data_IF_169174316697
#
_entry.id   IF_169174316697
#
_cell.length_a   1.000
_cell.length_b   1.000
_cell.length_c   1.000
_cell.angle_alpha   90.00
_cell.angle_beta   90.00
_cell.angle_gamma   90.00
#
_symmetry.space_group_name_H-M   'P 1'
#
loop_
_entity.id
_entity.type
_entity.pdbx_description
1 polymer ?
#
# COMPACT_ATOMS: atom_id res chain seq x y z
N UNK A 1 -27.36 -15.94 13.54
CA UNK A 1 -26.20 -16.33 13.72
C UNK A 1 -24.92 -15.57 13.51
N UNK A 2 -24.22 -16.63 13.81
CA UNK A 2 -22.69 -15.32 14.12
C UNK A 2 -22.28 -15.90 12.64
N UNK A 3 -22.09 -15.10 11.80
CA UNK A 3 -20.78 -14.79 10.62
C UNK A 3 -19.70 -14.71 10.68
N UNK A 4 -18.73 -15.55 10.06
CA UNK A 4 -17.42 -15.85 10.22
C UNK A 4 -17.41 -14.89 8.89
N UNK A 5 -16.04 -14.32 8.72
CA UNK A 5 -14.82 -13.85 7.53
C UNK A 5 -13.57 -15.01 7.83
N UNK A 6 -13.41 -15.94 7.05
CA UNK A 6 -12.17 -16.73 6.91
C UNK A 6 -11.09 -15.81 5.99
N UNK A 7 -10.08 -15.72 6.40
CA UNK A 7 -9.10 -14.96 5.98
C UNK A 7 -7.73 -15.98 5.89
N UNK A 8 -7.58 -16.14 4.21
CA UNK A 8 -6.46 -17.13 4.25
C UNK A 8 -5.67 -17.57 3.15
N UNK A 9 -4.29 -17.88 3.47
CA UNK A 9 -3.40 -17.54 1.73
C UNK A 9 -3.87 -18.96 1.41
N UNK A 10 -3.65 -19.47 0.16
CA UNK A 10 -3.78 -20.90 -0.73
C UNK A 10 -3.33 -20.29 -1.82
N UNK A 11 -3.09 -21.56 -2.56
CA UNK A 11 -2.72 -21.57 -3.73
C UNK A 11 -4.01 -21.44 -4.96
N UNK A 12 -4.21 -21.20 -6.25
CA UNK A 12 -5.03 -21.29 -7.43
C UNK A 12 -5.95 -22.43 -7.30
N UNK A 13 -4.81 -23.49 -7.41
CA UNK A 13 -5.55 -24.82 -6.84
C UNK A 13 -6.36 -25.52 -6.01
N UNK A 14 -5.54 -24.84 -4.55
CA UNK A 14 -5.93 -25.22 -3.75
C UNK A 14 -7.28 -24.45 -3.19
N UNK A 15 -7.81 -23.32 -4.12
CA UNK A 15 -8.95 -22.45 -4.25
C UNK A 15 -9.99 -23.18 -5.06
N UNK A 16 -9.62 -23.69 -6.30
CA UNK A 16 -10.17 -24.21 -7.10
C UNK A 16 -10.89 -25.70 -7.05
N UNK A 17 -9.66 -26.81 -6.52
CA UNK A 17 -9.83 -28.15 -5.59
C UNK A 17 -11.08 -27.82 -4.86
N UNK A 18 -11.25 -27.17 -3.32
CA UNK A 18 -12.00 -26.74 -2.61
C UNK A 18 -13.31 -26.18 -3.39
N UNK A 19 -13.70 -25.47 -4.46
CA UNK A 19 -14.55 -24.81 -4.76
C UNK A 19 -14.94 -26.14 -5.33
N UNK A 20 -14.64 -27.03 -6.42
CA UNK A 20 -14.98 -28.31 -6.82
C UNK A 20 -15.50 -28.83 -5.63
N UNK A 21 -14.72 -29.34 -4.40
CA UNK A 21 -15.35 -30.34 -3.23
C UNK A 21 -16.47 -29.46 -2.41
N UNK A 22 -16.47 -28.33 -2.69
CA UNK A 22 -17.64 -28.00 -1.86
C UNK A 22 -19.02 -27.81 -3.27
N UNK A 23 -18.81 -28.17 -4.28
CA UNK A 23 -20.02 -28.08 -5.30
C UNK A 23 -20.23 -29.77 -4.91
N UNK A 24 -19.40 -30.44 -5.51
CA UNK A 24 -19.54 -32.13 -5.67
C UNK A 24 -20.19 -32.97 -4.30
N UNK A 25 -19.64 -31.68 -2.81
CA UNK A 25 -20.18 -32.55 -1.21
C UNK A 25 -21.06 -31.78 -1.05
N UNK A 26 -22.05 -30.79 -1.75
CA UNK A 26 -22.73 -30.33 -1.94
C UNK A 26 -23.21 -29.61 -0.39
N UNK A 27 -21.97 -29.07 0.03
CA UNK A 27 -21.64 -28.57 1.33
C UNK A 27 -20.89 -27.06 1.25
N UNK A 28 -21.86 -26.20 1.22
CA UNK A 28 -21.09 -24.74 1.12
C UNK A 28 -20.34 -24.00 1.53
N UNK A 29 -19.37 -23.83 1.31
CA UNK A 29 -18.52 -23.17 2.04
C UNK A 29 -18.78 -22.16 2.90
N UNK A 30 -19.02 -22.43 4.51
CA UNK A 30 -18.91 -21.48 5.84
C UNK A 30 -18.26 -20.79 5.61
N UNK A 31 -19.02 -19.61 5.80
CA UNK A 31 -18.80 -18.34 5.71
C UNK A 31 -17.89 -17.97 4.94
N UNK A 32 -18.06 -16.34 4.83
CA UNK A 32 -17.05 -15.81 3.25
C UNK A 32 -15.81 -15.68 3.45
N UNK A 33 -15.19 -16.78 2.57
CA UNK A 33 -13.84 -16.87 2.68
C UNK A 33 -13.22 -16.44 1.41
N UNK A 34 -12.24 -15.82 2.19
CA UNK A 34 -10.99 -14.94 1.29
C UNK A 34 -9.89 -16.05 1.29
N UNK A 35 -9.29 -15.75 0.15
CA UNK A 35 -8.16 -16.41 -0.51
C UNK A 35 -7.05 -15.55 -1.45
N UNK A 36 -6.01 -15.63 -0.24
CA UNK A 36 -4.69 -14.75 -1.63
C UNK A 36 -3.77 -15.67 -1.47
N UNK A 37 -2.89 -15.52 -2.97
CA UNK A 37 -2.23 -16.26 -3.41
C UNK A 37 -0.74 -16.26 -2.28
N UNK A 38 -0.31 -15.00 -2.03
CA UNK A 38 0.85 -14.76 -1.15
C UNK A 38 0.46 -13.70 0.90
N UNK A 39 1.39 -14.27 1.44
CA UNK A 39 2.08 -13.22 2.34
C UNK A 39 1.56 -12.09 2.05
N UNK A 40 2.87 -11.41 1.29
CA UNK A 40 2.90 -10.26 1.22
C UNK A 40 1.79 -9.78 0.31
N UNK A 41 1.01 -10.16 -0.34
CA UNK A 41 -0.86 -9.98 -0.88
C UNK A 41 -1.62 -9.39 -0.01
N UNK A 42 -1.69 -10.69 1.16
CA UNK A 42 -2.74 -10.72 2.29
C UNK A 42 -2.23 -9.01 3.10
N UNK A 43 -0.46 -8.81 3.51
CA UNK A 43 -0.40 -7.69 4.23
C UNK A 43 -0.16 -6.33 3.34
N UNK A 44 -0.01 -6.33 2.08
CA UNK A 44 -0.47 -5.03 1.60
C UNK A 44 -1.82 -5.03 1.50
N UNK A 45 -3.02 -5.87 1.22
CA UNK A 45 -4.38 -5.82 1.61
C UNK A 45 -4.85 -5.20 2.78
N UNK A 46 -4.07 -5.77 4.07
CA UNK A 46 -4.75 -5.65 5.24
C UNK A 46 -3.56 -5.37 6.07
N UNK A 47 -3.05 -3.84 5.93
CA UNK A 47 -2.62 -2.81 6.62
C UNK A 47 -2.71 -2.92 8.38
N UNK A 48 -2.56 -2.09 8.87
CA UNK A 48 -2.51 -1.70 10.56
C UNK A 48 -3.78 -0.66 10.31
N UNK A 49 -3.72 0.81 9.62
CA UNK A 49 -4.97 1.50 9.77
C UNK A 49 -6.13 -0.10 9.50
N UNK A 50 -6.26 -0.47 8.29
CA UNK A 50 -7.49 -1.28 8.11
C UNK A 50 -7.83 -2.30 9.18
N UNK A 51 -6.45 -2.79 9.69
CA UNK A 51 -7.15 -3.65 10.98
C UNK A 51 -7.67 -2.83 12.51
N UNK A 52 -7.48 -1.59 12.50
CA UNK A 52 -8.32 -0.62 13.26
C UNK A 52 -9.52 -0.43 12.91
N UNK A 53 -9.65 -0.47 11.54
CA UNK A 53 -11.10 -0.02 11.06
C UNK A 53 -11.98 -1.69 11.16
N UNK A 54 -11.68 -2.84 10.68
CA UNK A 54 -12.06 -4.17 11.21
C UNK A 54 -12.05 -4.28 12.96
N UNK A 55 -11.29 -3.55 13.52
CA UNK A 55 -11.57 -4.01 15.34
C UNK A 55 -12.88 -3.12 15.53
N UNK A 56 -12.32 -1.67 14.99
CA UNK A 56 -14.11 -0.85 15.20
C UNK A 56 -15.37 -1.34 14.57
N UNK A 57 -15.52 -1.91 13.31
CA UNK A 57 -16.71 -2.24 13.12
C UNK A 57 -17.36 -3.58 13.41
N UNK A 58 -16.30 -4.85 14.22
CA UNK A 58 -16.37 -6.18 14.09
C UNK A 58 -17.21 -6.08 15.15
N UNK A 59 -18.67 -6.72 15.42
CA UNK A 59 -19.66 -6.25 16.04
C UNK A 59 -20.77 -4.84 16.37
N UNK A 60 -20.41 -3.97 15.12
CA UNK A 60 -21.03 -2.70 15.29
C UNK A 60 -21.94 -2.35 14.36
N UNK A 61 -22.69 -1.50 14.02
CA UNK A 61 -23.79 -1.74 13.57
C UNK A 61 -23.49 -0.52 12.09
N UNK A 62 -24.33 -0.28 11.18
CA UNK A 62 -24.24 0.60 10.02
C UNK A 62 -24.07 1.82 10.44
N UNK A 63 -22.73 1.94 9.90
CA UNK A 63 -22.56 3.55 10.55
C UNK A 63 -21.42 3.95 9.00
N UNK A 64 -21.26 5.64 9.01
CA UNK A 64 -21.14 6.66 8.27
C UNK A 64 -19.29 6.41 8.24
N UNK A 65 -18.50 6.88 7.38
CA UNK A 65 -17.12 7.53 7.46
C UNK A 65 -16.65 8.00 8.60
N UNK A 66 -17.29 9.11 8.53
CA UNK A 66 -17.11 10.57 9.30
C UNK A 66 -17.35 9.72 10.99
N UNK A 67 -18.07 9.09 11.12
CA UNK A 67 -18.14 8.32 12.34
C UNK A 67 -17.45 7.40 12.80
N UNK A 68 -17.12 6.50 12.08
CA UNK A 68 -15.97 5.45 11.90
C UNK A 68 -14.10 6.36 12.00
N UNK A 69 -14.14 7.70 11.17
CA UNK A 69 -13.02 8.31 11.97
C UNK A 69 -13.02 9.27 13.10
N UNK A 70 -13.99 9.57 13.34
CA UNK A 70 -13.97 9.81 14.98
C UNK A 70 -14.09 8.51 15.69
N UNK A 71 -14.29 7.63 15.60
CA UNK A 71 -13.92 6.35 16.68
C UNK A 71 -12.53 5.95 16.78
N UNK A 72 -12.10 6.94 15.16
CA UNK A 72 -10.40 5.95 15.02
C UNK A 72 -9.52 7.13 15.51
N UNK A 73 -9.78 8.02 15.36
CA UNK A 73 -9.16 9.33 15.58
C UNK A 73 -8.50 9.58 14.74
N UNK A 74 -8.71 10.01 13.51
CA UNK A 74 -8.24 10.10 11.98
C UNK A 74 -8.88 10.62 10.92
N UNK A 75 -7.99 11.18 10.18
CA UNK A 75 -8.59 11.92 8.78
C UNK A 75 -9.40 11.03 8.30
N UNK A 76 -10.50 12.15 7.80
CA UNK A 76 -11.86 11.37 7.01
C UNK A 76 -11.19 10.52 5.57
N UNK A 77 -10.31 11.33 4.76
CA UNK A 77 -9.68 11.14 3.85
C UNK A 77 -8.38 9.82 3.30
N UNK A 78 -8.04 9.98 5.15
CA UNK A 78 -7.24 8.32 4.58
C UNK A 78 -8.26 6.98 5.16
N UNK A 79 -9.32 7.18 6.16
CA UNK A 79 -10.86 6.31 6.39
C UNK A 79 -11.13 5.95 4.98
N UNK A 80 -11.69 7.39 4.56
CA UNK A 80 -12.42 6.81 2.66
C UNK A 80 -11.46 5.66 2.12
N UNK A 81 -10.09 5.80 2.27
CA UNK A 81 -9.18 5.29 1.13
C UNK A 81 -9.21 3.89 1.75
N UNK A 82 -9.27 3.89 2.79
CA UNK A 82 -8.66 2.30 3.74
C UNK A 82 -10.29 1.94 3.76
N UNK A 83 -11.17 2.21 3.87
CA UNK A 83 -12.72 1.46 3.79
C UNK A 83 -12.80 1.34 2.19
N UNK A 84 -12.64 2.12 0.99
CA UNK A 84 -12.58 1.80 0.08
C UNK A 84 -11.80 0.56 -0.54
N UNK A 85 -10.50 0.36 -0.13
CA UNK A 85 -9.87 -0.92 -0.07
C UNK A 85 -10.69 -2.07 0.66
N UNK A 86 -10.99 -2.18 1.20
CA UNK A 86 -11.99 -2.90 2.10
C UNK A 86 -13.04 -3.41 1.41
N UNK A 87 -13.63 -2.69 1.16
CA UNK A 87 -14.63 -2.58 -0.03
C UNK A 87 -14.20 -3.55 -1.05
N UNK A 88 -13.64 -3.09 -1.73
CA UNK A 88 -12.80 -3.83 -3.01
C UNK A 88 -12.41 -5.18 -2.92
N UNK A 89 -11.93 -5.57 -1.73
CA UNK A 89 -11.59 -6.90 -0.72
C UNK A 89 -12.83 -7.77 -0.70
N UNK A 90 -13.86 -7.15 -0.91
CA UNK A 90 -14.94 -7.59 -0.40
C UNK A 90 -15.81 -7.95 1.38
N UNK A 91 -14.79 -7.24 2.13
CA UNK A 91 -14.76 -7.42 3.48
C UNK A 91 -15.68 -6.15 4.14
N UNK A 92 -16.10 -5.79 3.12
CA UNK A 92 -17.50 -4.70 3.82
C UNK A 92 -18.63 -4.18 2.55
N UNK A 93 -19.41 -3.78 3.19
CA UNK A 93 -20.38 -3.97 2.24
C UNK A 93 -21.40 -2.39 2.52
N UNK A 94 -22.13 -1.78 1.19
CA UNK A 94 -22.10 -0.41 1.20
C UNK A 94 -24.34 -0.96 1.80
N UNK A 95 -24.74 -0.13 2.89
CA UNK A 95 -26.19 -0.06 2.70
C UNK A 95 -26.83 0.54 1.45
N UNK A 96 -27.80 0.53 1.47
CA UNK A 96 -28.99 1.76 0.38
C UNK A 96 -28.93 2.51 1.40
N UNK A 97 -28.57 3.23 2.44
CA UNK A 97 -28.42 4.50 2.76
C UNK A 97 -27.19 4.98 2.47
N UNK A 98 -26.25 4.43 1.84
CA UNK A 98 -24.35 4.91 1.96
C UNK A 98 -23.66 4.76 3.09
N UNK A 99 -24.59 4.19 3.89
CA UNK A 99 -23.43 3.61 5.17
C UNK A 99 -22.95 2.38 4.73
N UNK A 100 -21.46 1.95 5.95
CA UNK A 100 -20.97 0.93 5.38
C UNK A 100 -21.06 -0.20 6.75
N UNK A 101 -21.62 -1.42 6.51
CA UNK A 101 -21.87 -1.89 6.96
C UNK A 101 -20.28 -3.25 6.89
N UNK A 102 -19.86 -3.97 8.34
CA UNK A 102 -19.13 -5.11 8.54
C UNK A 102 -20.16 -6.16 8.72
N UNK A 103 -20.58 -6.94 7.41
CA UNK A 103 -21.32 -7.93 8.05
C UNK A 103 -20.61 -9.11 8.64
N UNK A 104 -20.00 -8.81 9.68
CA UNK A 104 -19.45 -10.36 10.33
C UNK A 104 -19.22 -9.96 11.79
N UNK A 105 -19.48 -10.83 12.56
CA UNK A 105 -19.48 -11.31 13.60
C UNK A 105 -17.72 -11.27 14.02
N UNK A 106 -17.18 -12.26 13.53
CA UNK A 106 -15.47 -13.02 13.88
C UNK A 106 -14.99 -12.24 12.74
N UNK A 107 -13.28 -12.42 12.68
CA UNK A 107 -12.67 -12.61 11.85
C UNK A 107 -11.81 -13.95 12.01
N UNK A 108 -11.69 -15.28 11.24
CA UNK A 108 -10.59 -15.63 11.22
C UNK A 108 -9.25 -15.96 10.19
N UNK A 109 -8.30 -15.37 10.92
CA UNK A 109 -7.15 -15.09 9.97
C UNK A 109 -6.06 -16.37 10.20
N UNK A 110 -5.96 -17.34 9.07
CA UNK A 110 -4.79 -18.47 9.06
C UNK A 110 -3.73 -18.64 7.86
N UNK A 111 -2.54 -18.34 8.04
CA UNK A 111 -1.86 -18.80 7.19
C UNK A 111 -0.86 -20.04 7.93
N UNK A 112 -0.08 -20.62 7.25
CA UNK A 112 0.97 -21.67 7.00
C UNK A 112 1.79 -21.03 6.26
N UNK A 113 2.84 -20.83 6.48
CA UNK A 113 4.27 -20.53 5.74
C UNK A 113 5.37 -22.13 5.61
N UNK A 114 5.66 -22.89 4.59
CA UNK A 114 6.44 -24.18 4.65
C UNK A 114 8.10 -23.50 4.68
N UNK A 115 9.17 -24.38 5.11
CA UNK A 115 10.62 -24.00 4.74
C UNK A 115 10.33 -23.41 3.09
N UNK A 116 9.45 -24.24 1.85
CA UNK A 116 10.17 -23.91 0.56
C UNK A 116 9.04 -22.58 0.42
N UNK A 117 8.51 -22.46 1.12
CA UNK A 117 7.59 -20.71 0.58
C UNK A 117 8.85 -19.84 0.92
N UNK A 118 9.76 -20.16 1.61
CA UNK A 118 10.78 -19.15 2.56
C UNK A 118 12.22 -18.91 1.05
N UNK A 119 11.76 -19.05 0.54
CA UNK A 119 12.79 -19.31 -0.99
C UNK A 119 12.02 -18.78 -2.35
N UNK A 120 12.70 -17.66 -2.97
CA UNK A 120 13.88 -16.86 -2.74
C UNK A 120 13.78 -15.76 -2.47
N UNK A 121 13.99 -15.65 -1.40
CA UNK A 121 14.49 -14.10 -0.90
C UNK A 121 16.01 -13.68 -1.62
N UNK A 122 16.86 -14.98 -1.84
CA UNK A 122 18.30 -14.73 -2.27
C UNK A 122 17.85 -14.02 -3.76
N UNK A 123 17.23 -14.34 -4.67
CA UNK A 123 17.26 -14.34 -6.29
C UNK A 123 16.63 -12.70 -6.31
N UNK A 124 16.38 -11.68 -5.36
CA UNK A 124 16.15 -10.41 -5.99
C UNK A 124 17.30 -9.53 -5.53
N UNK A 125 18.18 -10.13 -4.79
CA UNK A 125 19.77 -9.60 -4.69
C UNK A 125 20.75 -9.53 -5.82
N UNK A 126 20.32 -10.72 -6.45
CA UNK A 126 21.27 -10.61 -8.00
C UNK A 126 20.65 -9.75 -9.30
N UNK A 127 19.66 -9.00 -8.78
CA UNK A 127 19.00 -8.04 -10.08
C UNK A 127 19.86 -6.52 -9.39
N UNK A 128 20.55 -6.85 -8.11
CA UNK A 128 21.21 -5.39 -8.09
C UNK A 128 23.09 -5.42 -8.18
N UNK A 129 23.02 -6.80 -8.55
CA UNK A 129 24.50 -6.62 -9.16
C UNK A 129 24.89 -7.38 -10.51
N UNK A 130 24.20 -6.27 -11.47
CA UNK A 130 24.50 -6.09 -12.76
C UNK A 130 26.47 -5.99 -12.98
N UNK A 131 27.45 -6.53 -13.88
CA UNK A 131 28.74 -6.81 -13.52
C UNK A 131 29.66 -5.24 -14.06
N UNK A 132 30.61 -5.17 -13.10
CA UNK A 132 31.27 -3.72 -13.89
C UNK A 132 32.61 -4.92 -14.44
N UNK A 133 32.12 -4.32 -15.85
CA UNK A 133 33.19 -5.05 -16.41
C UNK A 133 34.03 -4.08 -17.32
N UNK A 134 35.25 -3.73 -16.71
CA UNK A 134 36.12 -3.00 -16.80
C UNK A 134 37.19 -3.86 -17.68
N UNK A 135 37.39 -3.50 -19.21
CA UNK A 135 38.60 -3.73 -19.91
C UNK A 135 38.20 -2.82 -21.24
N UNK A 136 39.30 -1.65 -21.30
CA UNK A 136 40.23 -1.86 -22.18
C UNK A 136 41.26 -0.25 -21.98
N UNK A 137 42.63 -0.39 -21.82
CA UNK A 137 43.43 0.46 -21.56
C UNK A 137 44.19 0.80 -23.49
N UNK A 138 44.14 2.25 -23.12
CA UNK A 138 45.71 2.86 -24.10
C UNK A 138 45.14 4.65 -24.08
N UNK A 139 46.44 4.99 -23.82
CA UNK A 139 47.27 6.12 -23.85
C UNK A 139 47.97 6.54 -24.92
N UNK A 140 48.91 8.18 -25.26
CA UNK A 140 47.84 8.89 -25.14
C UNK A 140 48.54 9.97 -25.94
N UNK A 141 47.90 11.25 -26.16
CA UNK A 141 49.23 12.29 -26.58
C UNK A 141 48.26 14.05 -27.54
N UNK A 142 49.02 15.37 -26.80
CA UNK A 142 49.24 16.28 -27.20
C UNK A 142 48.06 17.09 -27.83
N UNK A 143 48.40 18.72 -27.79
CA UNK A 143 47.69 19.82 -28.36
C UNK A 143 48.39 20.99 -29.09
N UNK A 144 48.26 21.82 -30.00
CA UNK A 144 48.21 23.01 -29.36
C UNK A 144 47.54 23.82 -29.45
N UNK A 145 47.53 25.09 -29.16
CA UNK A 145 46.84 26.55 -29.26
C UNK A 145 45.60 27.24 -29.51
N UNK A 146 46.05 28.43 -28.32
CA UNK A 146 45.21 29.41 -27.96
C UNK A 146 44.72 30.47 -29.41
N UNK A 147 44.72 32.18 -29.40
CA UNK A 147 44.02 32.66 -28.27
C UNK A 147 43.09 33.89 -28.95
N UNK A 148 42.67 34.46 -28.27
CA UNK A 148 41.94 35.52 -27.62
C UNK A 148 40.39 35.82 -27.96
N UNK A 149 39.57 36.65 -27.37
CA UNK A 149 39.64 38.09 -26.97
C UNK A 149 38.48 38.02 -25.71
N UNK A 150 39.57 39.61 -24.92
CA UNK A 150 38.61 39.73 -23.94
C UNK A 150 38.16 40.75 -23.71
N UNK A 151 37.31 41.77 -23.73
CA UNK A 151 36.89 42.34 -22.21
C UNK A 151 35.94 42.50 -21.40
N UNK A 152 36.02 42.82 -20.04
CA UNK A 152 34.61 43.16 -19.40
C UNK A 152 34.77 45.05 -19.32
N UNK A 153 33.66 45.38 -18.49
CA UNK A 153 33.84 46.02 -17.25
C UNK A 153 32.44 46.20 -16.67
N UNK A 154 31.73 46.97 -15.95
CA UNK A 154 32.12 47.63 -14.61
C UNK A 154 30.99 48.19 -13.16
N UNK A 155 31.39 47.85 -12.05
CA UNK A 155 30.40 48.77 -11.05
C UNK A 155 28.96 48.72 -11.58
N UNK A 156 28.16 48.79 -10.21
CA UNK A 156 28.00 49.25 -8.90
C UNK A 156 26.56 48.36 -8.34
N UNK A 157 26.67 47.88 -7.29
CA UNK A 157 27.19 48.62 -5.37
C UNK A 157 26.72 49.76 -4.91
N UNK A 158 25.91 49.28 -3.49
CA UNK A 158 25.42 50.23 -2.29
C UNK A 158 23.77 50.10 -2.96
N UNK A 159 22.84 50.85 -2.05
CA UNK A 159 22.76 50.77 -0.83
C UNK A 159 21.61 49.93 0.10
N UNK A 160 21.44 49.80 1.42
CA UNK A 160 20.45 49.47 2.20
C UNK A 160 19.52 50.29 2.78
N UNK A 161 18.38 49.44 3.16
CA UNK A 161 17.25 50.00 4.46
C UNK A 161 16.52 51.07 4.36
N UNK A 162 14.80 50.44 4.48
CA UNK A 162 13.86 51.11 5.06
C UNK A 162 13.06 49.84 5.31
N UNK A 163 12.42 49.38 6.22
CA UNK A 163 11.60 49.78 7.83
C UNK A 163 10.10 50.60 6.67
N UNK A 164 9.23 49.35 7.39
CA UNK A 164 8.06 49.66 7.29
C UNK A 164 7.32 50.28 8.54
N UNK A 165 6.53 50.24 9.08
CA UNK A 165 5.06 50.30 8.33
C UNK A 165 3.73 51.46 8.58
N UNK A 166 2.75 51.14 8.44
CA UNK A 166 1.48 52.06 8.62
C UNK A 166 1.44 53.57 7.71
N UNK A 167 -0.05 53.58 7.54
CA UNK A 167 -0.63 54.90 7.32
C UNK A 167 -2.46 54.40 6.79
N UNK A 168 -4.01 54.48 7.50
CA UNK A 168 -4.34 54.01 6.64
C UNK A 168 -5.25 55.15 7.42
N UNK A 169 -5.84 55.51 5.75
CA UNK A 169 -7.27 56.30 5.84
C UNK A 169 -7.89 56.43 4.39
#
# INVERSE_FOLDING_TARGET
MKKTATIRISSLEELTERFNAAVENGKPLHGRNFSYATPELLFRTFTTPRWRIIRVMTGAGPMSIRELARRLERDVKGVHRDVQALLQAGLMENDANGAIIFPYDTVHVNFKLKAADLSPLASERESAAAPVVEDRAALPQRAPSTPRTSPAPRVSRKRAASARPAGNR
#
